data_IF_703416792330
#
_entry.id   IF_703416792330
#
_cell.length_a   1.000
_cell.length_b   1.000
_cell.length_c   1.000
_cell.angle_alpha   90.00
_cell.angle_beta   90.00
_cell.angle_gamma   90.00
#
_symmetry.space_group_name_H-M   'P 1'
#
loop_
_entity.id
_entity.type
_entity.pdbx_description
1 polymer ?
#
# COMPACT_ATOMS: atom_id res chain seq x y z
N UNK A 1 -20.44 7.43 -9.61
CA UNK A 1 -18.92 6.62 -9.81
C UNK A 1 -19.63 5.41 -8.73
N UNK A 2 -19.94 4.38 -9.46
CA UNK A 2 -19.82 2.96 -8.93
C UNK A 2 -18.97 2.53 -7.72
N UNK A 3 -19.66 2.01 -6.82
CA UNK A 3 -18.51 1.49 -5.60
C UNK A 3 -17.89 0.07 -5.85
N UNK A 4 -17.38 0.15 -7.45
CA UNK A 4 -16.52 -1.02 -7.51
C UNK A 4 -14.99 -0.57 -7.79
N UNK A 5 -14.67 0.12 -7.65
CA UNK A 5 -13.33 0.31 -7.44
C UNK A 5 -12.31 -0.07 -6.67
N UNK A 6 -11.14 -0.35 -7.14
CA UNK A 6 -10.19 -0.13 -5.74
C UNK A 6 -10.04 0.95 -4.92
N UNK A 7 -9.70 0.87 -3.74
CA UNK A 7 -9.40 1.87 -3.25
C UNK A 7 -8.35 0.87 -2.03
N UNK A 8 -7.35 2.06 -1.51
CA UNK A 8 -6.19 1.62 -0.27
C UNK A 8 -6.49 2.62 0.94
N UNK A 9 -5.82 1.82 2.02
CA UNK A 9 -5.86 2.46 3.43
C UNK A 9 -5.32 1.43 4.09
N UNK A 10 -4.59 2.34 5.29
CA UNK A 10 -3.39 2.06 5.99
C UNK A 10 -4.46 0.80 6.81
N UNK A 11 -4.24 -0.84 6.83
CA UNK A 11 -4.81 -1.11 7.92
C UNK A 11 -4.62 -1.46 9.27
N UNK A 12 -3.40 -0.23 9.84
CA UNK A 12 -3.11 -0.48 11.16
C UNK A 12 -3.71 1.09 11.87
N UNK A 13 -3.65 1.39 13.22
CA UNK A 13 -3.82 2.68 13.58
C UNK A 13 -3.84 3.59 13.19
N UNK A 14 -4.33 5.02 12.92
CA UNK A 14 -3.92 6.64 12.40
C UNK A 14 -2.56 6.84 13.67
N UNK A 15 -2.61 6.24 14.71
CA UNK A 15 -1.68 6.67 15.33
C UNK A 15 -0.20 6.20 15.08
N UNK A 16 0.18 4.81 14.64
CA UNK A 16 1.36 4.76 13.68
C UNK A 16 1.29 5.12 12.78
N UNK A 17 0.68 5.54 12.00
CA UNK A 17 0.60 6.05 10.82
C UNK A 17 1.44 7.30 10.74
N UNK A 18 0.72 8.09 11.89
CA UNK A 18 1.19 9.52 12.34
C UNK A 18 2.64 9.54 12.59
N UNK A 19 3.09 8.33 13.25
CA UNK A 19 4.23 8.71 13.82
C UNK A 19 5.50 8.00 12.88
N UNK A 20 5.64 8.22 11.37
CA UNK A 20 6.00 7.81 10.42
C UNK A 20 6.47 9.18 9.74
N UNK A 21 7.72 9.41 9.31
CA UNK A 21 7.83 10.77 8.99
C UNK A 21 7.67 11.12 7.38
N UNK A 22 7.06 12.35 7.29
CA UNK A 22 6.04 12.72 5.82
C UNK A 22 6.31 12.39 4.68
N UNK A 23 7.73 12.78 4.41
CA UNK A 23 8.35 12.13 3.40
C UNK A 23 8.09 10.37 3.00
N UNK A 24 7.93 9.55 4.20
CA UNK A 24 7.62 8.01 3.72
C UNK A 24 6.08 7.65 3.75
N UNK A 25 5.70 8.66 4.56
CA UNK A 25 3.94 8.59 3.87
C UNK A 25 3.72 9.33 2.63
N UNK A 26 4.05 10.14 1.94
CA UNK A 26 3.94 10.80 0.62
C UNK A 26 4.50 9.61 -0.21
N UNK A 27 5.36 8.89 -0.01
CA UNK A 27 6.13 8.16 -0.85
C UNK A 27 4.88 6.63 -1.16
N UNK A 28 4.65 6.31 0.37
CA UNK A 28 3.38 5.00 0.08
C UNK A 28 2.35 5.88 -0.33
N UNK A 29 1.68 7.01 0.15
CA UNK A 29 0.32 7.37 -0.82
C UNK A 29 0.83 7.55 -2.11
N UNK A 30 1.85 7.87 -3.06
CA UNK A 30 2.00 7.61 -4.15
C UNK A 30 1.88 6.21 -5.20
N UNK A 31 3.00 5.58 -3.85
CA UNK A 31 3.11 4.10 -4.97
C UNK A 31 1.44 3.69 -4.70
N UNK A 32 1.19 3.72 -3.48
CA UNK A 32 -0.37 3.24 -2.85
C UNK A 32 -1.43 3.06 -4.22
N UNK A 33 -1.60 5.06 -4.50
CA UNK A 33 -2.26 5.57 -5.71
C UNK A 33 -2.13 4.96 -6.85
N UNK A 34 -0.71 4.52 -7.13
CA UNK A 34 -0.38 4.14 -8.51
C UNK A 34 -1.07 2.35 -8.80
N UNK A 35 -0.76 2.03 -8.05
CA UNK A 35 -1.60 0.61 -7.64
C UNK A 35 -2.81 0.50 -8.05
N UNK A 36 -3.43 1.41 -7.03
CA UNK A 36 -4.82 1.58 -7.45
C UNK A 36 -5.26 1.40 -8.77
N UNK A 37 -4.67 2.63 -9.28
CA UNK A 37 -5.21 3.34 -10.84
C UNK A 37 -4.67 1.97 -11.54
N UNK A 38 -3.57 0.87 -11.60
CA UNK A 38 -3.51 -0.62 -12.61
C UNK A 38 -4.41 -1.16 -12.05
N UNK A 39 -4.96 -1.31 -10.48
CA UNK A 39 -6.00 -2.04 -10.27
C UNK A 39 -7.34 -2.03 -10.86
N UNK A 40 -7.53 -0.44 -11.27
CA UNK A 40 -8.91 -0.49 -11.99
C UNK A 40 -9.04 -0.50 -13.23
N UNK A 41 -8.04 0.00 -14.13
CA UNK A 41 -7.51 -0.95 -15.18
C UNK A 41 -7.75 -2.17 -15.23
N UNK A 42 -7.90 -3.37 -14.61
CA UNK A 42 -7.66 -5.06 -14.32
C UNK A 42 -6.17 -5.35 -13.92
N UNK A 43 -5.47 -5.16 -13.97
CA UNK A 43 -4.24 -5.80 -13.24
C UNK A 43 -4.59 -5.76 -11.66
N UNK A 44 -4.14 -7.30 -11.58
CA UNK A 44 -4.37 -7.48 -10.29
C UNK A 44 -3.39 -6.96 -9.26
N UNK A 45 -3.70 -6.39 -8.12
CA UNK A 45 -2.59 -5.41 -7.12
C UNK A 45 -1.88 -7.21 -6.62
N UNK A 46 -2.28 -8.09 -6.23
CA UNK A 46 -1.83 -9.05 -6.04
C UNK A 46 -0.08 -9.37 -7.07
N UNK A 47 -0.03 -9.69 -8.05
CA UNK A 47 0.76 -9.78 -9.10
C UNK A 47 2.13 -8.47 -8.93
N UNK A 48 1.44 -7.27 -8.16
CA UNK A 48 2.41 -5.67 -8.13
C UNK A 48 3.19 -6.02 -6.93
N UNK A 49 4.40 -5.94 -7.39
CA UNK A 49 5.71 -5.69 -6.07
C UNK A 49 6.65 -6.85 -5.40
N UNK A 50 7.31 -7.58 -5.02
CA UNK A 50 8.07 -8.54 -4.76
C UNK A 50 6.95 -9.41 -3.54
N UNK A 51 7.10 -10.85 -3.75
CA UNK A 51 6.37 -11.71 -2.87
C UNK A 51 7.13 -11.71 -1.57
N UNK A 52 6.09 -12.02 -0.67
CA UNK A 52 6.30 -11.67 1.04
C UNK A 52 5.34 -13.23 1.75
N UNK A 53 5.62 -13.44 2.06
CA UNK A 53 4.89 -14.69 2.83
C UNK A 53 3.71 -14.50 3.24
N UNK A 54 2.46 -15.19 2.72
CA UNK A 54 1.11 -14.86 2.82
C UNK A 54 0.62 -14.46 1.51
N UNK A 55 0.03 -13.72 1.24
CA UNK A 55 -0.63 -12.82 0.29
C UNK A 55 -0.37 -11.67 0.10
N UNK A 56 1.01 -10.89 1.03
CA UNK A 56 0.95 -9.75 0.72
C UNK A 56 1.91 -9.07 -0.21
N UNK A 57 2.38 -8.05 -0.80
CA UNK A 57 3.24 -7.91 -1.66
C UNK A 57 4.17 -7.02 -0.85
N UNK A 58 5.18 -6.97 -1.63
CA UNK A 58 6.53 -5.35 -0.63
C UNK A 58 6.62 -4.78 -1.81
N UNK A 59 6.90 -3.27 -1.66
CA UNK A 59 7.22 -2.28 -2.39
C UNK A 59 8.58 -1.63 -2.05
N UNK A 60 9.24 -1.19 -2.52
CA UNK A 60 10.51 -0.40 -1.95
C UNK A 60 10.20 0.91 -2.58
N UNK A 61 10.32 1.87 -1.61
CA UNK A 61 10.70 3.46 -1.22
C UNK A 61 11.15 3.93 -2.06
N UNK A 62 11.05 5.12 -2.94
CA UNK A 62 12.31 6.17 -3.35
C UNK A 62 12.91 6.37 -2.48
N UNK A 63 12.53 7.29 -1.61
CA UNK A 63 14.09 7.18 0.12
C UNK A 63 14.10 6.51 0.70
N UNK A 64 14.61 4.86 0.15
CA UNK A 64 14.69 3.68 1.05
C UNK A 64 13.74 3.11 1.65
N UNK A 65 13.90 1.65 2.64
CA UNK A 65 12.51 1.11 2.80
C UNK A 65 11.67 0.71 2.33
N UNK A 66 10.70 0.28 2.99
CA UNK A 66 9.93 -0.57 1.56
C UNK A 66 8.33 -0.56 2.67
N UNK A 67 7.17 -1.30 1.96
CA UNK A 67 6.02 -1.26 2.43
C UNK A 67 5.74 -2.40 2.12
N UNK A 68 4.65 -3.40 2.67
CA UNK A 68 3.84 -4.20 2.63
C UNK A 68 2.19 -4.00 2.28
N UNK A 69 1.80 -4.54 1.19
CA UNK A 69 0.15 -4.10 0.72
C UNK A 69 -0.30 -5.58 0.33
N UNK A 70 -1.93 -5.70 1.03
CA UNK A 70 -2.27 -6.85 0.83
C UNK A 70 -3.71 -6.46 -0.13
N UNK A 71 -3.79 -7.08 -1.23
CA UNK A 71 -5.29 -7.45 -2.17
C UNK A 71 -5.72 -8.39 -1.26
N UNK A 72 -7.24 -7.44 -1.22
CA UNK A 72 -8.43 -7.90 -0.34
C UNK A 72 -9.77 -7.99 -1.73
N UNK A 73 -9.69 -8.41 -2.99
CA UNK A 73 -10.68 -8.50 -4.00
C UNK A 73 -12.05 -8.55 -3.37
N UNK A 74 -12.48 -9.07 -2.64
CA UNK A 74 -13.53 -9.60 -1.77
C UNK A 74 -14.52 -8.46 -0.81
N UNK A 75 -13.70 -7.12 -0.87
CA UNK A 75 -14.16 -6.23 -0.06
C UNK A 75 -15.05 -5.30 -1.22
N UNK A 76 -16.02 -4.63 -0.50
CA UNK A 76 -16.42 -3.85 -1.19
C UNK A 76 -16.84 -2.14 -0.75
N UNK A 77 -16.07 -0.93 -1.09
CA UNK A 77 -14.98 -1.11 -2.78
C UNK A 77 -13.93 -2.39 -2.14
N UNK A 78 -13.09 -2.62 -3.35
CA UNK A 78 -12.03 -3.34 -3.18
C UNK A 78 -10.76 -3.00 -3.03
N UNK A 79 -10.50 -3.45 -1.77
CA UNK A 79 -9.11 -2.59 -0.53
C UNK A 79 -8.01 -3.21 -0.95
N UNK A 80 -7.08 -2.51 -1.40
CA UNK A 80 -5.41 -2.72 -1.40
C UNK A 80 -5.42 -2.07 0.16
N UNK A 81 -4.48 -3.27 0.98
CA UNK A 81 -4.68 -2.74 2.77
C UNK A 81 -2.84 -2.58 2.87
N UNK A 82 -2.44 -1.38 2.98
CA UNK A 82 -1.42 -1.35 3.49
C UNK A 82 -0.75 -2.22 4.99
N UNK A 83 -0.09 -2.62 5.34
CA UNK A 83 -0.17 -3.71 6.31
C UNK A 83 1.00 -3.34 7.50
N UNK A 84 2.21 -3.12 6.64
CA UNK A 84 3.47 -2.84 7.18
C UNK A 84 3.86 -1.56 6.23
N UNK A 85 4.60 -0.68 6.98
CA UNK A 85 5.63 0.62 6.41
C UNK A 85 7.06 0.19 7.43
N UNK A 86 7.86 -0.18 6.87
CA UNK A 86 9.48 0.00 7.17
C UNK A 86 10.21 1.43 6.66
N UNK A 87 10.24 2.30 7.19
CA UNK A 87 10.68 3.42 7.00
C UNK A 87 12.01 3.04 7.09
N UNK A 88 13.06 4.01 5.88
CA UNK A 88 14.38 4.08 6.16
C UNK A 88 15.14 4.34 6.79
N UNK A 89 16.22 3.76 8.31
CA UNK A 89 16.84 4.26 9.06
C UNK A 89 17.54 5.69 9.67
N UNK A 90 17.59 6.54 8.18
CA UNK A 90 18.38 7.66 8.40
C UNK A 90 17.11 8.61 8.33
N UNK A 91 15.26 8.13 8.14
CA UNK A 91 14.63 8.89 8.16
C UNK A 91 13.84 8.98 9.51
N UNK A 92 14.43 8.06 10.34
CA UNK A 92 13.69 8.13 11.82
C UNK A 92 13.98 8.98 12.99
#
# INVERSE_FOLDING_TARGET
MTDEGWVWEYAFHTEDEASYPKVVRDEVKAVADQIVELANLGIDPADLGEPTPGTARRHMLPSGGWFEAQALPRMRPRLLAVVLVVPPPHLL
#
